data_IF_788927201131
#
_entry.id   IF_788927201131
#
_cell.length_a   1.000
_cell.length_b   1.000
_cell.length_c   1.000
_cell.angle_alpha   90.00
_cell.angle_beta   90.00
_cell.angle_gamma   90.00
#
_symmetry.space_group_name_H-M   'P 1'
#
loop_
_entity.id
_entity.type
_entity.pdbx_description
1 polymer ?
#
# COMPACT_ATOMS: atom_id res chain seq x y z
N UNK A 1 44.38 -17.73 -53.83
CA UNK A 1 45.39 -16.93 -54.06
C UNK A 1 44.70 -15.87 -55.06
N UNK A 2 45.22 -14.77 -55.20
CA UNK A 2 45.15 -13.93 -56.39
C UNK A 2 43.51 -14.14 -57.04
N UNK A 3 42.70 -12.86 -56.93
CA UNK A 3 42.59 -11.78 -57.48
C UNK A 3 41.53 -11.88 -59.10
N UNK A 4 40.50 -10.63 -59.20
CA UNK A 4 40.45 -10.41 -60.78
C UNK A 4 39.09 -11.27 -61.37
N UNK A 5 37.95 -10.34 -61.50
CA UNK A 5 37.69 -9.03 -61.74
C UNK A 5 37.91 -8.14 -63.19
N UNK A 6 36.95 -8.29 -63.66
CA UNK A 6 36.97 -7.66 -65.04
C UNK A 6 35.28 -7.24 -65.70
N UNK A 7 35.44 -5.71 -66.23
CA UNK A 7 34.05 -5.14 -66.58
C UNK A 7 33.81 -4.54 -67.72
N UNK A 8 33.56 -4.85 -69.25
CA UNK A 8 33.05 -3.33 -70.20
C UNK A 8 31.97 -2.60 -69.66
N UNK A 9 32.28 -1.55 -70.58
CA UNK A 9 30.68 -0.55 -70.26
C UNK A 9 30.56 -0.10 -71.68
N UNK A 10 29.50 0.30 -71.61
CA UNK A 10 29.26 1.30 -73.01
C UNK A 10 27.99 0.63 -74.31
N UNK A 11 27.59 1.27 -75.15
CA UNK A 11 26.55 2.64 -74.95
C UNK A 11 25.50 2.56 -75.76
N UNK A 12 24.44 3.48 -75.96
CA UNK A 12 23.08 3.93 -76.55
C UNK A 12 22.18 2.63 -76.56
N UNK A 13 20.71 3.31 -76.85
CA UNK A 13 20.50 4.76 -76.43
C UNK A 13 18.58 4.89 -76.49
N UNK A 14 17.99 5.37 -76.81
CA UNK A 14 17.58 6.97 -77.28
C UNK A 14 16.62 7.87 -76.40
N UNK A 15 16.70 9.22 -76.41
CA UNK A 15 15.61 10.17 -76.29
C UNK A 15 15.20 9.92 -74.95
N UNK A 16 14.44 11.42 -74.66
CA UNK A 16 13.47 11.98 -73.44
C UNK A 16 12.32 12.72 -74.04
N UNK A 17 11.06 13.81 -73.60
CA UNK A 17 11.95 14.41 -73.09
C UNK A 17 11.00 14.60 -71.21
N UNK A 18 11.39 16.08 -71.05
CA UNK A 18 10.71 16.61 -69.35
C UNK A 18 10.19 17.63 -69.66
N UNK A 19 9.23 17.93 -68.82
CA UNK A 19 8.83 19.42 -67.56
C UNK A 19 7.69 19.81 -67.27
N UNK A 20 8.28 19.45 -66.04
CA UNK A 20 7.42 20.65 -65.54
C UNK A 20 6.45 21.96 -65.55
N UNK A 21 5.77 21.90 -64.24
CA UNK A 21 4.86 23.91 -63.72
C UNK A 21 3.74 23.30 -63.96
N UNK A 22 3.28 24.26 -62.35
CA UNK A 22 3.89 24.74 -60.95
C UNK A 22 2.28 25.44 -60.10
N UNK A 23 2.43 25.04 -58.99
CA UNK A 23 1.91 25.88 -57.84
C UNK A 23 0.09 25.55 -57.95
N UNK A 24 -0.75 26.15 -56.73
CA UNK A 24 -0.09 26.94 -55.96
C UNK A 24 -1.86 26.90 -55.08
N UNK A 25 -1.73 26.09 -53.48
CA UNK A 25 -2.38 26.96 -52.26
C UNK A 25 -1.59 26.72 -51.37
N UNK A 26 -2.33 27.22 -49.85
CA UNK A 26 -1.18 27.31 -48.83
C UNK A 26 -2.10 27.03 -47.77
N UNK A 27 -1.74 26.59 -46.71
CA UNK A 27 -2.30 26.49 -45.19
C UNK A 27 -3.62 26.43 -44.77
N UNK A 28 -4.18 25.77 -43.58
CA UNK A 28 -3.61 26.45 -42.29
C UNK A 28 -3.24 25.41 -41.27
N UNK A 29 -2.84 25.14 -40.33
CA UNK A 29 -2.63 23.94 -39.16
C UNK A 29 -3.98 23.91 -38.45
N UNK A 30 -4.71 22.72 -38.46
CA UNK A 30 -5.93 22.27 -37.65
C UNK A 30 -5.21 21.57 -36.19
N UNK A 31 -5.95 22.17 -35.25
CA UNK A 31 -5.65 21.77 -33.77
C UNK A 31 -6.18 20.40 -33.40
N UNK A 32 -5.75 19.15 -33.88
CA UNK A 32 -6.49 17.63 -33.51
C UNK A 32 -6.03 17.51 -31.86
N UNK A 33 -6.66 18.42 -31.45
CA UNK A 33 -6.28 18.49 -29.66
C UNK A 33 -6.65 16.54 -29.50
N UNK A 34 -5.49 15.82 -29.28
CA UNK A 34 -5.73 14.31 -29.07
C UNK A 34 -5.16 14.24 -27.24
N UNK A 35 -6.12 13.62 -26.52
CA UNK A 35 -6.60 13.75 -25.00
C UNK A 35 -4.98 13.31 -24.94
N UNK A 36 -4.23 14.34 -23.68
CA UNK A 36 -3.01 14.30 -23.57
C UNK A 36 -3.02 12.57 -22.33
N UNK A 37 -2.79 11.84 -22.16
CA UNK A 37 -2.75 10.63 -21.22
C UNK A 37 -2.81 10.98 -19.53
N UNK A 38 -3.72 11.17 -19.14
CA UNK A 38 -4.07 11.93 -17.61
C UNK A 38 -3.41 11.13 -16.88
N UNK A 39 -2.13 12.29 -16.27
CA UNK A 39 -1.01 12.25 -15.49
C UNK A 39 -1.70 11.63 -14.61
N UNK A 40 -2.16 10.93 -13.89
CA UNK A 40 -2.29 10.04 -12.93
C UNK A 40 -1.33 10.30 -11.75
N UNK A 41 -2.06 11.14 -10.30
CA UNK A 41 -1.12 11.92 -9.41
C UNK A 41 -0.48 10.98 -8.98
N UNK A 42 0.90 10.73 -9.16
CA UNK A 42 2.41 9.68 -8.95
C UNK A 42 1.90 8.77 -7.62
N UNK A 43 1.70 8.09 -7.38
CA UNK A 43 2.56 7.19 -6.06
C UNK A 43 3.68 7.95 -6.40
N UNK A 44 3.63 8.45 -4.77
CA UNK A 44 5.04 9.87 -4.77
C UNK A 44 6.17 9.45 -5.42
N UNK A 45 6.75 9.88 -6.64
CA UNK A 45 8.14 9.26 -6.96
C UNK A 45 9.25 9.63 -6.10
N UNK A 46 10.14 8.81 -5.92
CA UNK A 46 11.56 8.74 -4.95
C UNK A 46 12.39 9.65 -5.73
N UNK A 47 14.01 10.07 -4.62
CA UNK A 47 14.78 10.76 -5.89
C UNK A 47 15.46 10.10 -6.86
N UNK A 48 15.33 8.47 -5.97
CA UNK A 48 15.85 7.25 -7.31
C UNK A 48 15.02 6.97 -8.49
N UNK A 49 13.72 7.70 -8.61
CA UNK A 49 12.86 7.71 -9.32
C UNK A 49 11.75 6.20 -9.56
N UNK A 50 12.14 5.30 -8.33
CA UNK A 50 10.95 4.73 -7.86
C UNK A 50 9.91 5.28 -7.22
N UNK A 51 8.27 4.39 -6.89
CA UNK A 51 7.07 5.20 -6.66
C UNK A 51 6.29 4.44 -5.49
N UNK A 52 6.37 4.51 -4.54
CA UNK A 52 5.73 4.36 -3.03
C UNK A 52 4.41 4.55 -3.01
N UNK A 53 3.62 3.58 -2.39
CA UNK A 53 2.08 3.90 -2.18
C UNK A 53 2.26 4.93 -0.94
N UNK A 54 0.81 6.09 -0.97
CA UNK A 54 0.47 7.32 -0.23
C UNK A 54 -0.73 7.30 0.47
N UNK A 55 -0.63 7.43 1.68
CA UNK A 55 -2.02 7.66 2.04
C UNK A 55 -1.67 9.89 2.50
N UNK A 56 -2.29 10.41 1.59
CA UNK A 56 -2.35 12.06 2.06
C UNK A 56 -3.85 12.52 2.54
N UNK A 57 -3.72 12.95 3.86
CA UNK A 57 -5.28 13.46 4.67
C UNK A 57 -5.60 14.24 3.78
N UNK A 58 -5.58 15.22 3.31
CA UNK A 58 -5.81 16.00 2.26
C UNK A 58 -6.51 15.35 1.15
N UNK A 59 -6.15 14.90 0.15
CA UNK A 59 -6.50 13.83 -0.76
C UNK A 59 -7.99 12.76 -0.01
N UNK A 60 -7.47 12.53 1.31
CA UNK A 60 -8.83 11.44 1.69
C UNK A 60 -9.64 12.46 1.85
N UNK A 61 -9.61 13.68 2.87
CA UNK A 61 -10.99 14.54 3.17
C UNK A 61 -10.93 14.98 2.27
N UNK A 62 -10.57 15.89 0.66
CA UNK A 62 -11.32 15.71 -0.46
C UNK A 62 -12.33 14.66 -0.91
N UNK A 63 -11.92 13.63 -1.01
CA UNK A 63 -12.76 12.73 -1.60
C UNK A 63 -14.04 12.76 -0.89
N UNK A 64 -13.77 13.04 0.51
CA UNK A 64 -15.26 12.43 1.68
C UNK A 64 -15.77 13.66 2.02
N UNK A 65 -15.33 14.79 1.89
CA UNK A 65 -15.82 16.70 1.98
C UNK A 65 -16.53 16.32 0.46
N UNK A 66 -16.25 16.54 -0.94
CA UNK A 66 -16.34 17.04 -1.98
C UNK A 66 -16.52 15.91 -2.93
N UNK A 67 -16.27 14.76 -3.11
CA UNK A 67 -16.71 13.50 -3.92
C UNK A 67 -17.92 12.76 -3.78
N UNK A 68 -17.42 11.99 -2.28
CA UNK A 68 -18.60 11.58 -1.56
C UNK A 68 -20.02 12.49 -0.89
N UNK A 69 -18.89 13.66 -0.45
CA UNK A 69 -20.51 14.30 0.34
C UNK A 69 -21.07 13.61 1.41
N UNK A 70 -20.29 12.79 2.08
CA UNK A 70 -20.62 11.82 3.17
C UNK A 70 -21.32 12.38 3.79
N UNK A 71 -22.73 12.54 4.84
CA UNK A 71 -23.39 12.84 5.16
C UNK A 71 -22.63 13.05 6.64
N UNK A 72 -22.36 14.49 7.38
CA UNK A 72 -21.69 14.66 8.70
C UNK A 72 -20.03 14.43 8.98
N UNK A 73 -19.66 14.30 7.50
CA UNK A 73 -17.85 14.30 7.13
C UNK A 73 -17.28 15.96 7.88
N UNK A 74 -17.96 16.22 8.16
CA UNK A 74 -17.29 18.02 8.65
C UNK A 74 -17.40 17.97 10.19
N UNK A 75 -17.45 16.98 11.06
CA UNK A 75 -17.19 16.64 12.22
C UNK A 75 -16.09 15.90 12.48
N UNK A 76 -15.81 15.05 11.38
CA UNK A 76 -14.81 14.25 11.23
C UNK A 76 -13.10 14.93 10.72
N UNK A 77 -13.01 16.02 10.72
CA UNK A 77 -12.31 17.20 10.07
C UNK A 77 -12.34 18.34 10.50
N UNK A 78 -11.22 19.11 11.55
CA UNK A 78 -10.52 20.40 11.89
C UNK A 78 -10.93 21.55 11.01
N UNK A 79 -11.63 22.46 11.23
CA UNK A 79 -11.49 23.86 10.05
C UNK A 79 -9.96 24.03 8.95
N UNK A 80 -9.13 23.90 9.83
CA UNK A 80 -7.82 24.18 8.75
C UNK A 80 -7.22 22.87 8.07
N UNK A 81 -7.87 21.45 8.50
CA UNK A 81 -8.22 20.84 7.68
C UNK A 81 -8.97 20.54 6.70
N UNK A 82 -10.40 21.14 6.75
CA UNK A 82 -11.16 20.87 5.79
C UNK A 82 -11.03 22.18 4.73
N UNK A 83 -10.62 23.60 4.92
CA UNK A 83 -10.13 24.55 4.36
C UNK A 83 -9.03 24.10 3.11
N UNK A 84 -8.00 22.99 3.87
CA UNK A 84 -6.78 22.84 3.03
C UNK A 84 -7.22 22.00 1.84
N UNK A 85 -8.21 20.86 2.48
CA UNK A 85 -9.09 19.92 1.90
C UNK A 85 -10.14 20.64 0.43
N UNK A 86 -10.52 21.57 0.92
CA UNK A 86 -11.13 22.45 -0.41
C UNK A 86 -10.25 23.07 -1.33
N UNK A 87 -9.61 23.52 -0.83
CA UNK A 87 -8.12 24.07 -1.84
C UNK A 87 -7.88 22.99 -2.74
N UNK A 88 -7.30 22.01 -1.89
CA UNK A 88 -6.87 20.72 -3.03
C UNK A 88 -7.70 20.60 -3.93
N UNK A 89 -8.82 20.06 -3.03
CA UNK A 89 -9.95 20.06 -4.03
C UNK A 89 -10.22 20.93 -5.59
N UNK A 90 -9.88 22.19 -5.57
CA UNK A 90 -10.33 23.28 -6.16
C UNK A 90 -9.29 22.97 -7.75
N UNK A 91 -8.06 22.46 -7.44
CA UNK A 91 -7.12 22.66 -7.69
C UNK A 91 -7.05 21.19 -8.35
N UNK A 92 -7.34 20.32 -8.13
CA UNK A 92 -7.90 19.08 -8.77
C UNK A 92 -8.13 19.32 -10.20
N UNK A 93 -7.81 18.74 -11.42
CA UNK A 93 -8.35 18.41 -12.65
C UNK A 93 -9.29 17.10 -12.24
N UNK A 94 -10.61 17.29 -12.91
CA UNK A 94 -11.89 16.18 -13.12
C UNK A 94 -11.07 14.76 -13.05
N UNK A 95 -10.14 14.53 -14.58
CA UNK A 95 -9.42 13.08 -14.11
C UNK A 95 -8.69 12.91 -12.88
N UNK A 96 -8.02 13.99 -12.07
CA UNK A 96 -7.15 13.47 -10.97
C UNK A 96 -8.55 13.41 -9.91
N UNK A 97 -9.30 14.12 -10.03
CA UNK A 97 -10.66 13.60 -9.02
C UNK A 97 -11.21 12.37 -9.70
N UNK A 98 -11.15 11.85 -10.53
CA UNK A 98 -11.53 10.49 -10.79
C UNK A 98 -10.82 9.28 -10.56
N UNK A 99 -9.34 10.23 -10.58
CA UNK A 99 -8.46 8.53 -10.22
C UNK A 99 -7.99 8.56 -8.45
N UNK A 100 -8.69 9.91 -7.66
CA UNK A 100 -9.14 10.02 -6.45
C UNK A 100 -10.13 9.35 -5.75
N UNK A 101 -11.32 9.26 -6.83
CA UNK A 101 -12.20 8.25 -6.38
C UNK A 101 -12.20 6.80 -6.55
N UNK A 102 -11.54 6.40 -7.91
CA UNK A 102 -11.74 5.35 -7.81
C UNK A 102 -9.98 4.81 -7.36
N UNK A 103 -9.03 5.41 -6.73
CA UNK A 103 -8.30 5.19 -5.46
C UNK A 103 -8.41 4.90 -4.32
N UNK A 104 -9.62 5.52 -3.77
CA UNK A 104 -10.29 5.15 -2.71
C UNK A 104 -11.54 4.34 -2.17
N UNK A 105 -12.06 3.76 -3.36
CA UNK A 105 -13.35 3.08 -3.40
C UNK A 105 -12.66 1.28 -3.96
N UNK A 106 -11.64 1.49 -4.64
CA UNK A 106 -11.21 -0.02 -5.32
C UNK A 106 -10.72 -0.67 -4.27
N UNK A 107 -10.67 -0.19 -2.83
CA UNK A 107 -9.97 -0.92 -1.50
C UNK A 107 -10.73 -2.09 -0.67
N UNK A 108 -12.24 -1.58 -0.87
CA UNK A 108 -12.90 -2.38 0.14
C UNK A 108 -13.29 -3.99 -0.06
N UNK A 109 -13.21 -4.52 0.71
CA UNK A 109 -13.43 -5.68 0.29
C UNK A 109 -14.95 -6.29 0.24
N UNK A 110 -16.17 -6.79 -0.75
CA UNK A 110 -17.14 -6.95 -0.93
C UNK A 110 -18.22 -6.21 -1.74
N UNK A 111 -17.60 -5.30 -2.85
CA UNK A 111 -18.47 -5.01 -4.02
C UNK A 111 -17.95 -3.65 -5.15
N UNK A 112 -16.97 -2.96 -4.75
CA UNK A 112 -16.28 -1.99 -5.66
C UNK A 112 -15.26 -2.58 -6.15
N UNK A 113 -14.56 -3.55 -6.53
CA UNK A 113 -13.83 -4.26 -7.43
C UNK A 113 -14.90 -4.39 -8.80
N UNK A 114 -16.14 -5.15 -8.43
CA UNK A 114 -16.89 -4.83 -10.16
C UNK A 114 -16.59 -3.75 -10.73
N UNK A 115 -16.37 -3.57 -11.65
CA UNK A 115 -16.99 -2.57 -12.87
C UNK A 115 -18.11 -2.37 -12.92
N UNK A 116 -18.49 -0.99 -12.22
CA UNK A 116 -19.81 -0.19 -12.34
C UNK A 116 -20.34 0.14 -11.16
N UNK A 117 -19.78 0.23 -9.97
CA UNK A 117 -19.62 0.35 -8.56
C UNK A 117 -19.44 1.98 -8.43
N UNK A 118 -20.89 2.74 -7.70
CA UNK A 118 -20.87 4.39 -7.81
C UNK A 118 -20.49 4.76 -6.75
N UNK A 119 -20.43 5.88 -6.10
CA UNK A 119 -20.05 6.51 -5.22
C UNK A 119 -21.72 6.04 -4.16
N UNK A 120 -22.71 6.59 -4.82
CA UNK A 120 -23.65 6.38 -3.91
C UNK A 120 -23.91 4.59 -3.76
N UNK A 121 -23.69 3.83 -4.09
CA UNK A 121 -23.54 2.30 -4.01
C UNK A 121 -22.08 1.74 -2.71
N UNK A 122 -20.99 3.00 -2.77
CA UNK A 122 -20.58 3.34 -2.03
C UNK A 122 -20.67 3.81 -0.49
N UNK A 123 -21.07 4.76 -0.89
CA UNK A 123 -22.43 5.14 0.51
C UNK A 123 -23.43 4.55 1.16
N UNK A 124 -24.11 3.34 0.48
CA UNK A 124 -25.14 2.65 0.79
C UNK A 124 -24.40 1.27 1.56
N UNK A 125 -23.12 0.97 1.58
CA UNK A 125 -22.40 0.34 2.04
C UNK A 125 -22.03 0.95 3.60
N UNK A 126 -21.69 2.40 3.34
CA UNK A 126 -21.35 2.87 4.60
C UNK A 126 -22.55 2.88 5.59
N UNK A 127 -23.70 3.52 4.90
CA UNK A 127 -24.99 3.75 6.04
C UNK A 127 -25.28 2.51 6.88
N UNK A 128 -25.17 0.91 6.18
CA UNK A 128 -24.89 -0.49 6.89
C UNK A 128 -24.53 -0.30 7.97
N UNK A 129 -23.39 0.50 8.37
CA UNK A 129 -22.64 0.86 9.61
C UNK A 129 -23.57 1.89 10.73
N UNK A 130 -24.65 2.80 10.38
CA UNK A 130 -25.04 3.50 10.83
C UNK A 130 -25.23 2.56 12.06
N UNK A 131 -24.56 3.55 13.05
CA UNK A 131 -24.81 3.54 15.02
C UNK A 131 -24.29 2.62 15.16
N UNK A 132 -23.42 1.87 14.43
CA UNK A 132 -22.32 0.92 15.06
C UNK A 132 -20.67 1.57 15.67
N UNK A 133 -21.41 2.17 17.03
CA UNK A 133 -19.59 3.26 17.55
C UNK A 133 -18.67 2.17 17.80
N UNK A 134 -17.57 2.22 18.28
CA UNK A 134 -16.31 1.51 18.26
C UNK A 134 -16.26 0.56 19.29
N UNK A 135 -17.26 0.85 20.56
CA UNK A 135 -17.56 -0.35 21.58
C UNK A 135 -18.45 -1.28 21.03
N UNK A 136 -19.57 -0.99 19.92
CA UNK A 136 -19.79 -1.90 19.38
C UNK A 136 -19.54 -2.59 18.41
N UNK A 137 -18.42 -2.11 17.70
CA UNK A 137 -17.69 -3.09 16.91
C UNK A 137 -16.19 -3.91 17.29
N UNK A 138 -16.23 -3.22 18.31
CA UNK A 138 -15.29 -4.22 19.48
C UNK A 138 -15.99 -5.43 19.79
N UNK A 139 -17.20 -4.80 20.13
CA UNK A 139 -17.73 -6.28 20.79
C UNK A 139 -18.12 -7.27 20.18
N UNK A 140 -18.86 -6.79 18.89
CA UNK A 140 -18.91 -7.73 17.25
C UNK A 140 -18.13 -8.74 17.04
N UNK A 141 -16.48 -7.68 17.35
CA UNK A 141 -15.30 -8.67 16.90
C UNK A 141 -14.94 -9.54 18.04
N UNK A 142 -15.55 -9.65 19.18
CA UNK A 142 -15.13 -9.93 20.47
C UNK A 142 -16.09 -11.33 20.49
N UNK A 143 -17.58 -11.47 19.75
CA UNK A 143 -18.26 -12.62 19.92
C UNK A 143 -18.26 -13.27 18.42
N UNK A 144 -17.73 -12.90 17.42
CA UNK A 144 -16.92 -13.46 16.27
C UNK A 144 -15.80 -14.36 16.35
N UNK A 145 -14.69 -13.85 17.66
CA UNK A 145 -13.92 -15.23 17.99
C UNK A 145 -14.42 -15.46 19.11
N UNK A 146 -15.31 -15.39 19.51
CA UNK A 146 -15.37 -16.53 20.58
C UNK A 146 -16.16 -18.05 19.71
N UNK A 147 -16.98 -17.52 18.96
CA UNK A 147 -17.46 -18.48 18.27
C UNK A 147 -16.19 -19.44 16.97
N UNK A 148 -15.13 -18.44 16.28
CA UNK A 148 -14.48 -19.15 15.13
C UNK A 148 -13.24 -19.45 15.99
N UNK A 149 -12.24 -18.99 17.42
CA UNK A 149 -11.30 -19.62 17.87
C UNK A 149 -11.16 -20.59 18.43
N UNK A 150 -11.98 -21.12 19.27
CA UNK A 150 -12.63 -22.51 19.59
C UNK A 150 -12.46 -23.36 18.57
N UNK A 151 -13.09 -23.63 17.55
CA UNK A 151 -12.84 -24.28 16.25
C UNK A 151 -11.73 -24.38 15.49
N UNK A 152 -10.94 -22.93 15.45
CA UNK A 152 -9.42 -23.01 15.17
C UNK A 152 -8.30 -23.51 15.66
N UNK A 153 -9.09 -23.56 16.90
CA UNK A 153 -8.00 -24.46 18.13
C UNK A 153 -8.21 -25.84 17.97
N UNK A 154 -9.66 -26.62 17.68
CA UNK A 154 -9.50 -28.13 17.39
C UNK A 154 -8.76 -28.69 15.81
N UNK A 155 -8.80 -27.32 14.95
CA UNK A 155 -8.01 -27.66 13.56
C UNK A 155 -6.70 -27.13 13.98
N UNK A 156 -6.02 -27.41 15.00
CA UNK A 156 -4.70 -26.91 14.74
C UNK A 156 -3.99 -25.49 14.68
N UNK A 157 -5.13 -24.53 13.84
CA UNK A 157 -5.18 -23.47 13.65
C UNK A 157 -4.64 -22.36 14.52
N UNK A 158 -3.92 -21.25 14.11
CA UNK A 158 -3.43 -20.17 14.53
C UNK A 158 -3.72 -18.75 13.55
N UNK A 159 -4.75 -18.15 14.28
CA UNK A 159 -5.30 -17.11 13.80
C UNK A 159 -4.76 -15.54 13.91
N UNK A 160 -4.31 -14.89 12.81
CA UNK A 160 -3.46 -13.88 12.96
C UNK A 160 -4.33 -12.57 12.58
N UNK A 161 -4.65 -11.71 13.17
CA UNK A 161 -5.73 -10.76 12.95
C UNK A 161 -4.59 -9.74 12.33
N UNK A 162 -5.19 -9.02 11.01
CA UNK A 162 -3.90 -7.69 10.91
C UNK A 162 -4.74 -6.50 11.55
N UNK A 163 -3.68 -5.48 12.08
CA UNK A 163 -3.87 -4.06 11.82
C UNK A 163 -4.91 -3.35 11.29
N UNK A 164 -5.42 -2.44 11.73
CA UNK A 164 -6.11 -1.49 10.18
C UNK A 164 -5.11 -0.64 9.85
N UNK A 165 -5.81 -0.19 8.43
CA UNK A 165 -4.55 0.48 7.82
C UNK A 165 -5.08 1.76 6.69
N UNK A 166 -5.16 2.62 7.32
CA UNK A 166 -4.13 3.51 8.88
C UNK A 166 -4.80 3.03 9.44
N UNK A 167 -3.94 3.34 11.09
CA UNK A 167 -4.68 3.03 12.28
C UNK A 167 -5.22 4.28 13.05
N UNK A 168 -6.38 5.07 12.17
CA UNK A 168 -7.27 5.44 12.55
C UNK A 168 -9.02 5.43 11.88
N UNK A 169 -9.82 6.05 12.53
CA UNK A 169 -11.36 5.72 12.28
C UNK A 169 -11.06 6.98 10.62
N UNK A 170 -11.78 6.28 10.20
CA UNK A 170 -12.26 6.95 8.61
C UNK A 170 -13.70 7.11 8.05
N UNK A 171 -14.14 7.52 7.17
CA UNK A 171 -15.36 7.94 6.64
C UNK A 171 -16.61 7.63 7.69
N UNK A 172 -16.62 8.14 8.57
CA UNK A 172 -17.03 7.82 9.97
C UNK A 172 -17.42 6.57 10.86
N UNK A 173 -16.14 5.59 10.20
CA UNK A 173 -16.22 3.89 10.29
C UNK A 173 -15.21 3.96 12.27
N UNK A 174 -15.84 3.41 12.75
CA UNK A 174 -14.95 2.56 13.78
C UNK A 174 -13.84 1.64 13.31
N UNK A 175 -12.39 1.80 14.28
CA UNK A 175 -11.49 1.00 13.75
C UNK A 175 -11.11 0.68 15.44
N UNK A 176 -10.73 -0.77 15.11
CA UNK A 176 -10.57 -1.31 16.61
C UNK A 176 -9.29 -2.19 16.53
N UNK A 177 -8.28 -2.36 15.94
CA UNK A 177 -7.30 -3.20 15.67
C UNK A 177 -6.12 -2.21 15.46
N UNK A 178 -6.16 -1.24 16.20
CA UNK A 178 -5.15 0.45 15.31
C UNK A 178 -3.84 0.81 16.26
N UNK A 179 -4.34 0.33 17.66
CA UNK A 179 -3.68 0.79 18.92
C UNK A 179 -3.21 -0.50 19.77
N UNK A 180 -2.28 -0.56 20.69
CA UNK A 180 -1.65 -1.47 22.03
C UNK A 180 -3.30 -1.66 22.59
N UNK A 181 -4.14 -0.66 22.73
CA UNK A 181 -5.19 -0.85 24.08
C UNK A 181 -6.44 -2.04 22.87
N UNK A 182 -6.51 -1.64 21.56
CA UNK A 182 -7.43 -2.77 20.60
C UNK A 182 -7.09 -3.93 20.52
N UNK A 183 -5.41 -4.20 20.83
CA UNK A 183 -4.43 -5.63 20.81
C UNK A 183 -4.97 -6.18 22.15
N UNK A 184 -5.04 -5.39 23.10
CA UNK A 184 -5.01 -5.84 24.19
C UNK A 184 -6.86 -6.63 24.61
N UNK A 185 -7.80 -5.80 24.03
CA UNK A 185 -8.98 -6.00 24.34
C UNK A 185 -9.47 -7.17 23.65
N UNK A 186 -8.84 -7.30 22.52
CA UNK A 186 -9.07 -8.34 21.24
C UNK A 186 -8.54 -9.66 21.78
N UNK A 187 -7.07 -10.00 22.37
CA UNK A 187 -6.45 -11.00 23.07
C UNK A 187 -7.41 -11.10 24.31
N UNK A 188 -7.66 -10.37 24.98
CA UNK A 188 -8.94 -10.72 26.19
C UNK A 188 -10.50 -11.13 25.95
N UNK A 189 -10.69 -10.89 25.01
CA UNK A 189 -11.93 -11.09 24.06
C UNK A 189 -12.08 -13.03 24.33
N UNK A 190 -11.57 -13.68 23.96
CA UNK A 190 -10.60 -14.90 24.10
C UNK A 190 -9.36 -15.10 24.25
N UNK A 191 -8.90 -15.48 25.26
CA UNK A 191 -7.82 -16.00 25.84
C UNK A 191 -7.50 -17.29 25.53
N UNK A 192 -6.59 -17.30 24.14
CA UNK A 192 -6.15 -18.39 23.77
C UNK A 192 -5.09 -18.24 23.13
N UNK A 193 -4.11 -19.27 22.50
CA UNK A 193 -2.81 -19.22 21.56
C UNK A 193 -2.80 -19.47 20.79
N UNK A 194 -4.42 -19.68 20.25
CA UNK A 194 -4.53 -19.50 18.74
C UNK A 194 -5.21 -18.35 18.42
N UNK A 195 -5.97 -17.51 19.35
CA UNK A 195 -6.20 -15.86 18.98
C UNK A 195 -5.02 -14.51 19.20
N UNK A 196 -4.54 -14.67 18.22
CA UNK A 196 -3.25 -13.70 17.91
C UNK A 196 -2.99 -13.05 16.43
N UNK A 197 -1.75 -12.55 16.31
CA UNK A 197 -1.75 -11.60 15.51
C UNK A 197 -0.77 -11.62 14.39
N UNK A 198 -1.35 -10.75 13.04
CA UNK A 198 -0.51 -10.73 12.69
C UNK A 198 0.08 -9.09 12.68
N UNK A 199 1.36 -9.25 13.31
CA UNK A 199 1.95 -7.97 13.56
C UNK A 199 2.63 -7.06 12.20
N UNK A 200 1.58 -6.21 11.96
CA UNK A 200 2.38 -4.98 10.40
C UNK A 200 2.61 -3.84 11.14
N UNK A 201 4.32 -3.94 10.96
CA UNK A 201 4.94 -2.63 11.18
C UNK A 201 4.33 -1.67 10.54
N UNK A 202 3.97 -1.24 9.02
CA UNK A 202 3.79 -0.03 8.52
C UNK A 202 2.41 0.47 8.87
N UNK A 203 1.47 -0.69 8.94
CA UNK A 203 0.36 -0.58 9.83
C UNK A 203 0.53 0.28 10.91
N UNK A 204 1.00 -0.19 12.37
CA UNK A 204 0.76 0.18 13.12
C UNK A 204 2.06 1.64 13.36
N UNK A 205 2.74 1.72 12.82
CA UNK A 205 3.69 3.20 11.75
C UNK A 205 3.09 4.15 11.60
N UNK A 206 1.99 3.79 10.64
CA UNK A 206 1.38 4.83 10.11
C UNK A 206 0.44 6.20 11.11
N UNK A 207 0.40 5.85 12.38
CA UNK A 207 0.03 6.70 13.58
C UNK A 207 1.37 7.10 14.78
N UNK A 208 1.79 7.88 15.09
CA UNK A 208 2.62 8.45 15.72
C UNK A 208 2.65 8.20 17.23
N UNK A 209 1.40 7.74 17.79
CA UNK A 209 0.77 7.26 18.80
C UNK A 209 1.08 5.53 19.21
N UNK A 210 1.14 4.94 18.32
CA UNK A 210 2.16 4.02 18.63
C UNK A 210 3.36 3.48 18.72
N UNK A 211 4.12 3.30 20.33
CA UNK A 211 5.49 2.57 20.42
C UNK A 211 5.74 1.18 19.73
N UNK A 212 5.89 1.05 18.43
CA UNK A 212 5.92 0.08 17.14
C UNK A 212 6.79 -1.18 18.16
N UNK A 213 8.27 -0.73 18.49
CA UNK A 213 8.95 -1.64 18.62
C UNK A 213 8.58 -1.92 20.31
N UNK A 214 8.24 -1.46 21.21
CA UNK A 214 7.53 -1.72 22.10
C UNK A 214 6.52 -2.42 22.16
N UNK A 215 5.15 -2.34 21.59
CA UNK A 215 3.96 -2.92 20.61
C UNK A 215 4.59 -4.42 20.63
N UNK A 216 6.19 -4.27 19.25
CA UNK A 216 6.65 -5.62 19.24
C UNK A 216 6.78 -6.61 20.25
N UNK A 217 7.65 -5.83 20.94
CA UNK A 217 8.38 -6.21 21.95
C UNK A 217 7.24 -7.15 23.61
N UNK A 218 6.28 -6.34 23.50
CA UNK A 218 4.93 -6.96 24.47
C UNK A 218 4.17 -7.97 23.87
N UNK A 219 4.21 -8.13 22.69
CA UNK A 219 2.71 -9.20 21.91
C UNK A 219 3.86 -10.12 20.95
N UNK A 220 5.11 -10.11 21.49
CA UNK A 220 5.73 -11.27 20.63
C UNK A 220 4.93 -12.67 21.04
N UNK A 221 4.44 -12.68 21.76
CA UNK A 221 4.76 -14.45 22.10
C UNK A 221 2.78 -14.83 21.79
N UNK A 222 2.13 -13.78 21.27
CA UNK A 222 0.67 -13.67 20.70
C UNK A 222 0.87 -13.22 19.17
N UNK A 223 2.10 -12.86 18.59
CA UNK A 223 1.88 -12.55 16.87
C UNK A 223 2.52 -13.94 16.63
N UNK A 224 1.60 -14.17 15.16
CA UNK A 224 1.86 -15.53 14.24
C UNK A 224 2.36 -15.06 13.30
N UNK A 225 1.86 -14.05 12.65
CA UNK A 225 2.42 -13.51 11.21
C UNK A 225 3.45 -12.17 11.56
N UNK A 226 4.29 -11.60 10.75
CA UNK A 226 4.75 -10.38 10.80
C UNK A 226 4.81 -9.76 8.95
N UNK A 227 4.09 -8.81 8.97
CA UNK A 227 4.49 -7.47 7.77
C UNK A 227 5.50 -7.06 8.30
N UNK A 228 6.34 -7.13 7.60
CA UNK A 228 7.64 -6.23 7.81
C UNK A 228 8.28 -5.03 6.54
N UNK A 229 7.42 -4.37 6.58
CA UNK A 229 7.42 -3.33 5.88
C UNK A 229 7.95 -1.81 6.62
N UNK A 230 7.97 -0.63 6.01
CA UNK A 230 8.33 0.50 6.64
C UNK A 230 7.57 1.76 6.20
N UNK A 231 7.35 2.85 6.84
CA UNK A 231 6.59 4.08 6.45
C UNK A 231 7.59 5.35 6.89
N UNK A 232 6.87 6.30 6.23
CA UNK A 232 7.12 8.06 6.86
C UNK A 232 6.12 8.59 6.77
N UNK A 233 5.86 9.05 8.18
CA UNK A 233 4.57 9.97 8.17
C UNK A 233 5.23 11.14 7.40
N UNK A 234 4.47 11.99 6.76
CA UNK A 234 4.65 12.97 5.88
C UNK A 234 4.27 14.18 6.65
N UNK A 235 3.22 14.61 7.36
CA UNK A 235 2.70 15.61 8.12
C UNK A 235 2.96 14.81 9.62
N UNK A 236 2.40 15.99 10.62
CA UNK A 236 1.35 15.15 11.87
C UNK A 236 0.49 15.31 11.69
N UNK A 237 -0.39 15.45 11.30
CA UNK A 237 -1.93 15.22 11.12
C UNK A 237 -2.82 13.48 10.52
N UNK A 238 -1.62 12.92 10.47
CA UNK A 238 -1.60 11.58 9.46
C UNK A 238 -1.50 10.98 8.27
N UNK A 239 -0.75 12.10 7.49
CA UNK A 239 -0.81 11.67 5.70
C UNK A 239 0.72 10.53 6.05
N UNK A 240 0.77 9.92 5.31
CA UNK A 240 2.32 8.70 5.20
C UNK A 240 2.77 8.47 3.81
N UNK A 241 3.72 7.67 3.55
CA UNK A 241 4.33 7.30 2.38
C UNK A 241 5.40 6.30 2.88
N UNK A 242 4.73 5.02 2.21
CA UNK A 242 5.48 3.58 2.12
C UNK A 242 7.48 3.79 1.90
N UNK A 243 7.94 3.54 2.71
CA UNK A 243 9.50 4.33 2.64
C UNK A 243 10.45 2.80 2.08
N UNK A 244 11.68 2.56 2.17
CA UNK A 244 12.14 1.60 2.28
C UNK A 244 12.30 0.69 3.04
N UNK A 245 12.40 -0.20 3.43
CA UNK A 245 12.37 -1.87 4.73
C UNK A 245 13.14 -1.18 5.88
N UNK A 246 14.63 -0.86 5.72
CA UNK A 246 15.45 -0.29 6.09
C UNK A 246 15.63 0.73 7.12
N UNK A 247 14.40 1.88 5.83
CA UNK A 247 14.87 3.51 5.87
C UNK A 247 13.79 4.44 6.23
N UNK A 248 12.88 4.18 7.23
CA UNK A 248 11.48 4.73 7.78
C UNK A 248 11.26 5.10 8.81
N UNK A 249 10.32 5.17 9.68
CA UNK A 249 10.05 5.63 10.83
C UNK A 249 10.03 4.52 11.63
N UNK A 250 10.27 3.46 11.80
CA UNK A 250 10.53 2.02 12.63
C UNK A 250 11.79 1.88 12.78
N UNK A 251 12.69 1.23 13.66
CA UNK A 251 13.50 0.89 14.11
C UNK A 251 13.35 -0.70 13.16
N UNK A 252 13.32 -0.96 12.17
CA UNK A 252 13.86 -2.41 11.65
C UNK A 252 14.72 -3.51 12.18
N UNK A 253 15.56 -3.09 12.98
CA UNK A 253 16.77 -3.54 13.72
C UNK A 253 16.25 -4.50 14.71
N UNK A 254 15.32 -3.43 15.82
CA UNK A 254 14.71 -3.65 16.94
C UNK A 254 13.81 -4.56 16.71
N UNK A 255 12.77 -4.37 15.59
CA UNK A 255 11.68 -5.53 15.26
C UNK A 255 12.74 -7.12 14.95
N UNK A 256 12.85 -6.94 13.90
CA UNK A 256 13.18 -8.19 13.64
C UNK A 256 14.18 -8.71 14.79
N UNK A 257 15.00 -8.29 15.59
CA UNK A 257 15.51 -8.60 16.77
C UNK A 257 14.42 -9.17 17.72
N UNK A 258 13.62 -8.71 17.92
CA UNK A 258 12.54 -9.15 18.87
C UNK A 258 11.80 -10.11 18.27
N UNK A 259 11.64 -10.11 17.23
CA UNK A 259 10.88 -11.56 16.48
C UNK A 259 11.89 -12.81 16.29
N UNK A 260 13.16 -12.73 16.00
CA UNK A 260 14.29 -13.27 15.97
C UNK A 260 14.49 -14.22 17.26
N UNK A 261 14.67 -13.52 18.71
CA UNK A 261 14.65 -13.89 19.53
C UNK A 261 12.98 -14.67 20.40
N UNK A 262 11.79 -14.28 20.13
CA UNK A 262 11.06 -14.93 19.90
C UNK A 262 10.71 -16.16 19.39
N UNK A 263 11.00 -16.42 18.17
CA UNK A 263 11.41 -17.40 17.38
C UNK A 263 12.35 -18.67 17.79
N UNK A 264 13.43 -17.97 18.40
CA UNK A 264 14.31 -18.96 19.33
C UNK A 264 14.12 -19.14 20.76
N UNK A 265 13.04 -18.24 21.42
CA UNK A 265 12.11 -18.92 22.52
C UNK A 265 11.24 -20.24 22.29
N UNK A 266 10.37 -19.76 21.12
CA UNK A 266 9.67 -20.92 20.88
C UNK A 266 10.03 -22.18 20.41
N UNK A 267 11.32 -22.39 19.96
CA UNK A 267 11.67 -23.52 19.46
C UNK A 267 12.87 -24.54 20.55
N UNK A 268 13.13 -23.46 22.28
CA UNK A 268 13.83 -24.14 22.82
C UNK A 268 12.83 -24.44 23.83
N UNK A 269 11.36 -23.62 23.96
CA UNK A 269 10.14 -24.13 25.12
C UNK A 269 9.35 -24.97 24.41
N UNK A 270 9.86 -25.90 22.90
CA UNK A 270 8.54 -26.57 22.46
C UNK A 270 7.62 -26.07 22.27
N UNK A 271 7.54 -24.94 21.85
CA UNK A 271 5.85 -24.26 21.20
C UNK A 271 5.71 -24.60 20.05
N UNK A 272 4.32 -25.14 19.38
CA UNK A 272 3.98 -25.42 18.29
C UNK A 272 4.29 -24.70 16.87
N UNK A 273 4.43 -24.11 17.07
CA UNK A 273 4.62 -22.99 16.50
C UNK A 273 6.60 -22.33 16.31
N UNK A 274 7.45 -23.23 16.25
CA UNK A 274 8.55 -23.05 16.15
C UNK A 274 9.41 -22.01 15.55
N UNK A 275 8.54 -21.62 14.26
CA UNK A 275 9.18 -20.50 13.39
C UNK A 275 8.23 -19.32 13.24
N UNK A 276 8.65 -18.44 13.33
CA UNK A 276 7.41 -16.88 12.97
C UNK A 276 7.55 -16.90 11.69
N UNK A 277 6.93 -17.12 10.78
CA UNK A 277 7.07 -16.50 9.13
C UNK A 277 6.71 -15.19 9.18
N UNK A 278 7.05 -14.46 8.20
CA UNK A 278 6.65 -13.07 8.09
C UNK A 278 6.97 -13.11 6.36
N UNK A 279 6.76 -11.54 6.04
CA UNK A 279 6.74 -11.34 4.54
C UNK A 279 7.33 -9.90 4.57
N UNK A 280 7.97 -9.25 3.02
CA UNK A 280 8.15 -7.78 3.37
C UNK A 280 7.11 -6.88 3.15
N UNK A 281 5.83 -7.21 3.01
CA UNK A 281 4.58 -7.04 2.70
C UNK A 281 4.52 -6.01 1.27
N UNK A 282 5.14 -4.87 1.17
CA UNK A 282 4.81 -3.77 0.20
C UNK A 282 6.10 -3.56 -0.05
N UNK A 283 6.40 -3.03 -1.83
CA UNK A 283 7.76 -3.00 -1.83
C UNK A 283 7.51 -1.48 -3.04
N UNK A 284 8.46 -0.85 -3.42
CA UNK A 284 8.31 0.32 -4.26
C UNK A 284 8.29 -0.32 -6.01
N UNK A 285 7.25 0.31 -6.59
CA UNK A 285 7.24 0.01 -8.08
C UNK A 285 8.75 0.08 -8.70
N UNK A 286 9.65 0.15 -9.00
CA UNK A 286 11.03 -0.09 -9.31
C UNK A 286 11.62 -0.96 -10.47
N UNK A 287 13.09 -0.11 -11.26
CA UNK A 287 13.01 -1.24 -12.27
C UNK A 287 12.10 -1.29 -13.61
N UNK A 288 12.43 -2.77 -14.16
CA UNK A 288 11.48 -3.03 -15.14
C UNK A 288 9.78 -3.03 -14.63
N UNK A 289 9.33 -3.19 -13.59
CA UNK A 289 8.34 -2.87 -13.29
C UNK A 289 7.75 -1.29 -13.69
N UNK A 290 8.49 -0.13 -13.17
CA UNK A 290 8.46 0.91 -14.03
C UNK A 290 8.01 1.22 -15.45
N UNK A 291 8.17 -0.03 -15.78
CA UNK A 291 7.80 -0.12 -17.81
C UNK A 291 6.44 0.30 -17.86
N UNK A 292 6.10 0.63 -19.15
CA UNK A 292 4.86 0.88 -19.66
C UNK A 292 4.10 0.17 -20.07
N UNK A 293 2.94 -0.11 -19.90
CA UNK A 293 1.56 -0.93 -20.52
C UNK A 293 1.99 -2.64 -19.39
N UNK A 294 2.95 -2.38 -18.60
CA UNK A 294 2.97 -3.50 -17.23
C UNK A 294 1.64 -3.40 -16.41
N UNK A 295 0.67 -4.12 -16.49
CA UNK A 295 -0.30 -4.07 -15.02
C UNK A 295 0.12 -4.44 -13.70
N UNK A 296 0.50 -3.97 -12.84
CA UNK A 296 0.86 -4.10 -11.28
C UNK A 296 0.14 -3.89 -10.34
N UNK A 297 -0.34 -4.65 -9.72
CA UNK A 297 -0.92 -4.75 -7.96
C UNK A 297 -0.41 -3.25 -7.01
N UNK A 298 -0.97 -2.23 -6.85
CA UNK A 298 -0.20 -1.32 -6.01
C UNK A 298 0.71 -2.01 -4.60
N UNK A 299 1.88 -1.55 -4.19
CA UNK A 299 2.27 -1.86 -3.85
C UNK A 299 3.11 -3.18 -3.46
N UNK A 300 2.18 -4.30 -4.84
CA UNK A 300 2.67 -5.17 -4.67
C UNK A 300 3.75 -5.76 -6.18
N UNK A 301 4.54 -4.90 -6.86
CA UNK A 301 5.29 -5.26 -7.59
C UNK A 301 6.64 -5.99 -7.29
N UNK A 302 6.93 -7.18 -7.99
CA UNK A 302 8.10 -7.71 -7.64
C UNK A 302 9.30 -7.41 -7.08
N UNK A 303 9.94 -6.17 -7.80
CA UNK A 303 11.33 -6.27 -7.79
C UNK A 303 11.42 -5.09 -6.51
N UNK A 304 10.67 -4.21 -6.19
CA UNK A 304 11.11 -3.89 -4.67
C UNK A 304 10.59 -4.57 -3.76
N UNK A 305 9.73 -5.80 -3.42
CA UNK A 305 9.26 -6.69 -2.52
C UNK A 305 10.36 -7.51 -2.50
N UNK A 306 11.32 -7.82 -3.62
CA UNK A 306 12.60 -9.09 -3.17
C UNK A 306 13.62 -8.00 -2.93
N UNK A 307 13.99 -6.67 -2.96
CA UNK A 307 14.38 -5.81 -2.62
C UNK A 307 14.50 -5.48 -0.76
N UNK A 308 12.98 -5.18 -0.21
CA UNK A 308 13.12 -5.83 1.01
C UNK A 308 12.99 -6.78 1.58
N UNK A 309 12.96 -8.15 1.47
CA UNK A 309 13.14 -9.09 1.24
C UNK A 309 14.52 -9.66 1.47
N UNK A 310 15.19 -9.42 0.69
CA UNK A 310 16.60 -9.28 0.59
C UNK A 310 17.65 -8.58 1.43
N UNK A 311 17.03 -7.59 2.18
CA UNK A 311 17.58 -6.64 3.32
C UNK A 311 17.19 -7.19 4.32
N UNK A 312 15.99 -7.66 4.53
CA UNK A 312 15.31 -7.97 6.47
C UNK A 312 15.85 -9.43 6.08
N UNK A 313 16.68 -10.17 4.95
CA UNK A 313 17.00 -11.61 5.36
C UNK A 313 18.74 -11.35 5.50
N UNK A 314 19.24 -9.79 5.02
CA UNK A 314 20.56 -9.83 5.54
C UNK A 314 20.39 -9.27 6.58
N UNK A 315 19.79 -8.76 7.48
CA UNK A 315 19.38 -7.70 8.32
C UNK A 315 19.23 -9.05 9.95
N UNK A 316 18.85 -10.12 9.39
CA UNK A 316 17.71 -11.13 10.08
C UNK A 316 18.85 -12.65 10.75
N UNK A 317 19.96 -11.88 9.34
CA UNK A 317 21.28 -13.15 9.23
C UNK A 317 22.60 -12.61 10.13
N UNK A 318 22.22 -11.27 10.12
CA UNK A 318 23.25 -10.32 11.00
C UNK A 318 22.92 -10.58 12.50
N UNK A 319 22.01 -10.47 12.94
CA UNK A 319 21.35 -10.49 14.13
C UNK A 319 21.50 -11.83 14.48
N UNK A 320 21.15 -13.09 13.70
CA UNK A 320 21.44 -14.19 14.50
C UNK A 320 22.66 -14.88 14.61
N UNK A 321 23.49 -14.30 13.83
CA UNK A 321 25.05 -14.53 14.01
C UNK A 321 25.82 -13.83 15.08
N UNK A 322 25.19 -13.06 15.56
CA UNK A 322 25.63 -11.82 17.12
C UNK A 322 24.82 -12.76 18.24
N UNK A 323 23.65 -12.78 17.99
CA UNK A 323 23.06 -13.33 19.42
C UNK A 323 23.32 -15.32 19.61
N UNK A 324 24.02 -15.55 18.78
CA UNK A 324 24.46 -17.07 18.94
C UNK A 324 26.14 -16.94 19.59
N UNK A 325 26.90 -15.76 19.26
CA UNK A 325 27.74 -15.55 20.02
C UNK A 325 28.17 -14.86 21.10
N UNK A 326 26.58 -14.34 21.89
CA UNK A 326 26.32 -13.94 23.13
C UNK A 326 25.69 -14.80 24.29
N UNK A 327 25.71 -16.03 24.13
CA UNK A 327 25.31 -17.42 24.78
C UNK A 327 26.61 -18.50 24.78
#
# INVERSE_FOLDING_TARGET
MVRGGEHPRARGDQAGPRARAVRLHRQVQGLGHQPRPVRRPPPRAWPDGSRALAFDLLDFAAFELHLLQRPGAEACYDAPVRARAAARFADMSEGGREALARTVTAGLPGRTTAAGSSLADFQACLDAYAGIDKITMQANLAHFLREVVPAAAAAGVYMAIHPDDPPMPLLGLPRVVSCESDVQHLLAAVDSPHNGLTFCVGSYASSSANDVEGMAERHAARTHFVHLRNVRRTDGGGSFVESDHLDGDVDMFRIVRTFAREAARRQRDGDARPRLPFRPDHGHKMLDDLGEGRATNPGYTAIGRLRGLAEIRGLQEAILRYEAKAV
#
